data_IF_681143860688
#
_entry.id   IF_681143860688
#
_cell.length_a   1.000
_cell.length_b   1.000
_cell.length_c   1.000
_cell.angle_alpha   90.00
_cell.angle_beta   90.00
_cell.angle_gamma   90.00
#
_symmetry.space_group_name_H-M   'P 1'
#
loop_
_entity.id
_entity.type
_entity.pdbx_description
1 polymer ?
#
# COMPACT_ATOMS: atom_id res chain seq x y z
N UNK A 1 8.74 13.29 -13.98
CA UNK A 1 9.69 13.14 -12.71
C UNK A 1 10.36 11.47 -12.69
N UNK A 2 11.50 11.78 -12.13
CA UNK A 2 12.56 10.91 -12.18
C UNK A 2 12.63 10.45 -10.87
N UNK A 3 12.59 8.96 -10.37
CA UNK A 3 12.93 8.40 -8.99
C UNK A 3 14.51 8.35 -8.43
N UNK A 4 15.29 8.07 -9.52
CA UNK A 4 16.65 8.65 -9.46
C UNK A 4 16.74 9.40 -7.93
N UNK A 5 15.94 10.64 -7.89
CA UNK A 5 15.94 11.87 -7.04
C UNK A 5 15.73 11.43 -5.79
N UNK A 6 15.28 10.34 -5.53
CA UNK A 6 14.57 9.58 -4.04
C UNK A 6 15.69 8.53 -3.59
N UNK A 7 16.84 8.63 -4.32
CA UNK A 7 17.46 6.89 -4.38
C UNK A 7 18.45 7.63 -3.63
N UNK A 8 18.83 9.09 -3.06
CA UNK A 8 20.27 9.07 -2.11
C UNK A 8 19.49 9.19 -0.72
N UNK A 9 18.38 9.71 -0.53
CA UNK A 9 17.18 10.25 0.36
C UNK A 9 16.91 8.02 0.87
N UNK A 10 16.55 7.49 0.33
CA UNK A 10 16.17 5.90 0.70
C UNK A 10 18.16 5.48 1.31
N UNK A 11 18.68 5.84 0.57
CA UNK A 11 20.34 5.21 0.78
C UNK A 11 20.79 5.65 2.68
N UNK A 12 20.66 7.02 2.49
CA UNK A 12 20.60 7.48 3.84
C UNK A 12 19.68 7.27 4.83
N UNK A 13 18.21 7.37 4.97
CA UNK A 13 17.36 6.31 5.35
C UNK A 13 17.79 5.31 5.64
N UNK A 14 18.48 4.05 4.85
CA UNK A 14 18.91 2.75 5.40
C UNK A 14 20.36 3.12 6.71
N UNK A 15 20.96 3.94 6.67
CA UNK A 15 21.99 4.37 7.75
C UNK A 15 20.80 4.50 8.97
N UNK A 16 20.21 4.93 9.15
CA UNK A 16 18.89 5.54 10.12
C UNK A 16 17.97 4.31 10.30
N UNK A 17 17.60 3.26 9.47
CA UNK A 17 16.35 2.40 9.93
C UNK A 17 16.63 0.77 8.97
N UNK A 18 17.76 0.73 8.87
CA UNK A 18 18.63 -1.15 8.22
C UNK A 18 18.06 -0.66 6.56
N UNK A 19 18.21 -1.82 6.65
CA UNK A 19 18.01 -2.62 5.12
C UNK A 19 16.78 -2.11 3.83
N UNK A 20 16.11 -1.89 4.99
CA UNK A 20 14.26 -1.79 4.30
C UNK A 20 13.99 -0.34 4.57
N UNK A 21 13.80 0.50 4.94
CA UNK A 21 13.92 2.17 5.92
C UNK A 21 12.22 2.22 5.30
N UNK A 22 11.33 1.93 4.43
CA UNK A 22 10.41 2.09 3.93
C UNK A 22 9.34 1.33 4.17
N UNK A 23 9.97 -0.13 4.10
CA UNK A 23 8.87 -1.39 4.69
C UNK A 23 8.98 -1.61 6.22
N UNK A 24 9.46 -0.64 7.21
CA UNK A 24 9.07 -0.16 8.76
C UNK A 24 7.73 0.14 8.94
N UNK A 25 7.30 0.55 9.72
CA UNK A 25 5.95 1.25 10.44
C UNK A 25 6.45 2.78 10.78
N UNK A 26 8.05 2.70 11.46
CA UNK A 26 8.45 3.49 12.32
C UNK A 26 8.25 5.11 11.71
N UNK A 27 9.16 4.93 10.06
CA UNK A 27 9.21 6.65 9.26
C UNK A 27 7.24 7.16 9.22
N UNK A 28 6.49 6.27 9.58
CA UNK A 28 5.20 6.77 8.73
C UNK A 28 4.63 7.14 10.42
N UNK A 29 4.49 5.89 10.93
CA UNK A 29 3.60 5.83 12.04
C UNK A 29 4.08 6.31 13.47
N UNK A 30 5.71 6.44 13.72
CA UNK A 30 6.13 7.06 14.60
C UNK A 30 6.53 8.29 14.79
N UNK A 31 6.53 9.41 15.64
CA UNK A 31 7.00 10.88 15.44
C UNK A 31 8.33 11.21 15.34
N UNK A 32 9.05 9.87 16.53
CA UNK A 32 10.96 10.13 16.29
C UNK A 32 10.70 9.90 14.74
N UNK A 33 10.21 8.18 14.19
CA UNK A 33 10.51 7.97 12.74
C UNK A 33 10.29 9.32 11.65
N UNK A 34 9.29 10.17 11.81
CA UNK A 34 9.02 10.60 11.03
C UNK A 34 9.82 12.36 10.74
N UNK A 35 10.52 12.64 12.45
CA UNK A 35 11.37 13.64 12.68
C UNK A 35 12.77 13.31 11.63
N UNK A 36 13.53 11.50 11.73
CA UNK A 36 13.96 11.18 11.15
C UNK A 36 14.24 11.76 10.07
N UNK A 37 12.77 10.92 9.48
CA UNK A 37 12.54 11.06 8.12
C UNK A 37 12.86 12.64 7.27
N UNK A 38 12.45 13.51 8.01
CA UNK A 38 12.03 14.93 7.57
C UNK A 38 13.58 15.54 7.55
N UNK A 39 14.77 15.47 8.66
CA UNK A 39 15.93 15.26 8.74
C UNK A 39 16.68 14.98 7.43
N UNK A 40 16.87 13.32 7.08
CA UNK A 40 17.29 13.39 6.09
C UNK A 40 16.55 13.36 4.53
N UNK A 41 15.51 13.85 4.71
CA UNK A 41 14.90 14.06 3.24
C UNK A 41 15.27 15.61 2.99
N UNK A 42 15.88 16.34 3.96
CA UNK A 42 16.28 17.81 4.08
C UNK A 42 17.73 18.13 3.60
N UNK A 43 19.06 17.48 4.51
CA UNK A 43 20.32 16.94 4.60
C UNK A 43 20.53 16.50 2.84
N UNK A 44 19.70 16.12 2.18
CA UNK A 44 20.27 15.14 0.98
C UNK A 44 19.07 16.41 -0.16
N UNK A 45 18.71 17.28 0.68
CA UNK A 45 17.72 18.52 -0.58
C UNK A 45 16.89 17.80 -1.52
N UNK A 46 16.07 16.75 -0.51
CA UNK A 46 14.86 16.08 -1.45
C UNK A 46 13.90 17.19 -1.95
N UNK A 47 13.57 17.26 -2.98
CA UNK A 47 12.50 18.40 -3.71
C UNK A 47 11.30 18.28 -3.08
N UNK A 48 10.29 18.90 -2.63
CA UNK A 48 9.34 18.99 -2.45
C UNK A 48 8.13 18.28 -2.58
N UNK A 49 8.21 18.03 -3.85
CA UNK A 49 7.27 17.20 -4.94
C UNK A 49 7.17 15.41 -4.19
N UNK A 50 8.68 15.14 -3.40
CA UNK A 50 9.04 13.78 -3.29
C UNK A 50 9.30 13.68 -1.59
N UNK A 51 8.77 14.79 -1.02
CA UNK A 51 8.79 14.43 0.24
C UNK A 51 7.88 13.94 0.86
N UNK A 52 8.44 13.07 1.85
CA UNK A 52 7.40 11.73 2.35
C UNK A 52 6.34 12.55 3.66
N UNK A 53 7.76 13.29 4.28
CA UNK A 53 7.09 14.32 5.62
C UNK A 53 7.29 15.52 5.45
N UNK A 54 6.24 16.78 5.80
CA UNK A 54 6.53 17.97 5.44
C UNK A 54 5.88 18.79 7.04
N UNK A 55 6.80 19.97 6.95
CA UNK A 55 6.29 20.60 8.25
C UNK A 55 4.76 21.76 7.35
N UNK A 56 4.01 22.27 8.09
CA UNK A 56 2.49 22.80 8.20
C UNK A 56 2.23 23.14 9.61
N UNK A 57 2.21 25.06 9.59
CA UNK A 57 2.44 25.50 10.43
C UNK A 57 2.88 24.73 11.68
N UNK A 58 3.83 24.69 12.09
CA UNK A 58 4.97 24.20 12.92
C UNK A 58 4.47 22.96 13.63
N UNK A 59 3.82 22.15 12.75
CA UNK A 59 3.23 20.42 12.96
C UNK A 59 3.72 19.47 11.60
N UNK A 60 4.55 18.72 11.98
CA UNK A 60 4.93 17.56 11.24
C UNK A 60 3.69 16.68 10.69
N UNK A 61 3.45 16.75 8.95
CA UNK A 61 2.26 16.08 8.66
C UNK A 61 3.19 15.07 7.38
N UNK A 62 2.33 13.93 7.42
CA UNK A 62 2.54 13.19 5.60
C UNK A 62 1.85 13.85 4.79
N UNK A 63 1.98 13.92 3.85
CA UNK A 63 1.44 14.45 2.78
C UNK A 63 0.59 13.42 1.98
N UNK A 64 -0.63 13.96 1.54
CA UNK A 64 -1.53 12.96 1.47
C UNK A 64 -1.46 11.40 0.70
N UNK A 65 -0.50 12.08 -0.12
CA UNK A 65 -0.33 10.58 -0.83
C UNK A 65 0.79 9.32 0.32
N UNK A 66 1.54 10.21 1.11
CA UNK A 66 2.18 8.96 1.48
C UNK A 66 1.51 8.81 2.89
N UNK A 67 0.11 9.54 3.43
CA UNK A 67 -0.77 8.75 4.13
C UNK A 67 -1.53 8.07 4.08
N UNK A 68 -1.79 7.79 2.73
CA UNK A 68 -2.72 7.12 1.93
C UNK A 68 -2.16 5.45 1.95
N UNK A 69 -0.72 5.58 1.48
CA UNK A 69 0.44 4.63 1.46
C UNK A 69 0.36 4.20 2.67
N UNK A 70 1.06 5.17 3.54
CA UNK A 70 0.94 4.39 5.46
C UNK A 70 -0.26 3.81 5.80
N UNK A 71 -1.16 4.22 5.49
CA UNK A 71 -2.80 3.42 5.55
C UNK A 71 -3.13 2.06 5.35
N UNK A 72 -2.54 1.67 3.82
CA UNK A 72 -2.91 1.01 2.98
C UNK A 72 -1.52 -0.51 3.87
N UNK A 73 -0.81 -0.08 4.33
CA UNK A 73 -0.10 -1.29 4.74
C UNK A 73 -0.77 -1.65 6.07
N UNK A 74 -0.27 -3.10 5.88
CA UNK A 74 -0.41 -3.73 7.34
C UNK A 74 0.81 -3.93 7.97
N UNK A 75 1.05 -3.85 9.40
CA UNK A 75 2.50 -4.42 10.07
C UNK A 75 2.34 -5.43 10.76
N UNK A 76 3.38 -6.47 10.98
CA UNK A 76 3.37 -7.23 11.98
C UNK A 76 5.06 -6.64 12.80
N UNK A 77 5.04 -6.65 14.26
CA UNK A 77 6.27 -6.33 14.74
C UNK A 77 6.91 -5.38 14.10
N UNK A 78 6.31 -4.04 13.20
CA UNK A 78 6.36 -3.34 13.23
C UNK A 78 7.15 -2.90 11.48
N UNK A 79 6.79 -4.23 11.36
CA UNK A 79 7.48 -4.86 9.17
C UNK A 79 6.36 -4.88 8.98
N UNK A 80 6.05 -4.46 7.56
CA UNK A 80 4.92 -4.59 6.48
C UNK A 80 4.72 -6.09 6.01
N UNK A 81 3.57 -6.88 6.16
CA UNK A 81 3.72 -8.09 5.70
C UNK A 81 2.56 -7.44 4.93
N UNK A 82 1.46 -6.84 4.94
CA UNK A 82 0.62 -6.74 3.73
C UNK A 82 0.62 -6.11 2.91
N UNK A 83 0.09 -5.58 1.94
CA UNK A 83 -0.55 -4.05 1.10
C UNK A 83 -2.29 -4.31 0.47
N UNK A 84 -2.66 -2.96 0.70
CA UNK A 84 -3.80 -2.81 0.15
C UNK A 84 -3.57 -2.04 -1.13
N UNK A 85 -4.02 -2.64 -2.50
CA UNK A 85 -3.27 -2.27 -3.43
C UNK A 85 -4.37 -1.41 -4.10
N UNK A 86 -5.53 -1.08 -3.50
CA UNK A 86 -5.88 0.20 -3.64
C UNK A 86 -7.08 0.48 -2.23
N UNK A 87 -6.31 1.94 -2.62
CA UNK A 87 -7.26 2.40 -0.72
C UNK A 87 -8.70 2.69 -1.09
N UNK A 88 -9.44 2.41 -1.89
CA UNK A 88 -11.07 1.95 -2.31
C UNK A 88 -11.28 0.52 -1.40
N UNK A 89 -10.42 -0.63 -1.83
CA UNK A 89 -10.99 -1.70 -1.74
C UNK A 89 -10.04 -2.31 -0.29
N UNK A 90 -11.10 -2.01 0.72
CA UNK A 90 -11.06 -2.82 1.89
C UNK A 90 -10.43 -4.35 2.51
N UNK A 91 -11.04 -4.99 1.17
CA UNK A 91 -10.81 -6.73 1.41
C UNK A 91 -9.58 -7.49 1.14
N UNK A 92 -9.12 -6.61 -0.22
CA UNK A 92 -8.22 -7.09 -1.20
C UNK A 92 -7.07 -6.84 -0.11
N UNK A 93 -5.96 -7.74 -0.36
CA UNK A 93 -4.72 -7.98 0.14
C UNK A 93 -3.41 -8.48 -1.15
N UNK A 94 -2.22 -7.55 -0.92
CA UNK A 94 -1.07 -8.36 -1.71
C UNK A 94 -0.68 -8.49 -0.03
N UNK A 95 -0.46 -10.05 0.01
CA UNK A 95 0.02 -10.80 1.12
C UNK A 95 1.38 -11.54 0.73
N UNK A 96 2.53 -11.80 0.40
CA UNK A 96 3.47 -12.86 0.24
C UNK A 96 3.70 -14.60 0.63
N UNK A 97 3.27 -14.37 1.76
CA UNK A 97 2.52 -15.59 2.62
C UNK A 97 1.29 -16.24 1.85
N UNK A 98 0.52 -15.47 1.32
CA UNK A 98 -0.64 -16.03 0.90
C UNK A 98 -0.99 -15.98 -0.89
N UNK A 99 -0.85 -16.92 -1.76
CA UNK A 99 -0.91 -16.96 -2.88
C UNK A 99 0.12 -15.88 -3.56
N UNK A 100 1.34 -16.71 -3.41
CA UNK A 100 2.63 -16.01 -3.61
C UNK A 100 2.87 -14.06 -3.41
N UNK A 101 1.69 -13.62 -3.09
CA UNK A 101 1.38 -12.01 -2.99
C UNK A 101 0.78 -11.16 -4.15
N UNK A 102 0.11 -12.37 -4.63
CA UNK A 102 -0.72 -12.37 -5.62
C UNK A 102 -2.58 -11.31 -5.05
N UNK A 103 -3.22 -10.85 -5.49
CA UNK A 103 -3.92 -10.12 -4.73
C UNK A 103 -5.45 -10.84 -4.79
N UNK A 104 -5.74 -11.14 -3.24
CA UNK A 104 -6.62 -11.83 -2.51
C UNK A 104 -7.24 -11.36 -1.82
N UNK A 105 -8.62 -11.89 -1.58
CA UNK A 105 -9.44 -12.06 -0.27
C UNK A 105 -10.06 -13.19 -0.29
N UNK A 106 -9.61 -13.46 1.68
CA UNK A 106 -9.82 -14.75 2.41
C UNK A 106 -8.82 -15.93 1.69
N UNK A 107 -7.82 -15.78 1.33
CA UNK A 107 -7.00 -16.58 0.29
C UNK A 107 -7.52 -16.87 -1.07
N UNK A 108 -8.40 -16.31 -1.53
CA UNK A 108 -9.12 -16.08 -2.79
C UNK A 108 -8.64 -15.85 -4.01
N UNK A 109 -7.94 -15.68 -5.04
CA UNK A 109 -7.14 -14.62 -6.29
C UNK A 109 -8.01 -14.14 -6.61
N UNK A 110 -8.34 -12.42 -6.76
CA UNK A 110 -9.07 -11.83 -7.23
C UNK A 110 -9.40 -12.31 -8.38
N UNK A 111 -8.56 -12.52 -9.34
CA UNK A 111 -8.46 -13.12 -10.46
C UNK A 111 -9.75 -14.53 -10.49
N UNK A 112 -9.35 -15.18 -10.18
CA UNK A 112 -10.51 -16.30 -10.10
C UNK A 112 -11.95 -15.55 -9.67
N UNK A 113 -12.17 -15.14 -9.31
CA UNK A 113 -13.64 -14.52 -9.16
C UNK A 113 -13.72 -13.48 -10.47
N UNK A 114 -12.72 -12.70 -10.84
CA UNK A 114 -13.17 -11.76 -12.39
C UNK A 114 -13.54 -12.99 -13.24
N UNK A 115 -12.82 -14.04 -13.21
CA UNK A 115 -12.92 -15.04 -14.15
C UNK A 115 -14.59 -15.73 -14.15
N UNK A 116 -14.87 -16.19 -13.49
CA UNK A 116 -16.13 -16.36 -12.56
C UNK A 116 -17.50 -15.71 -12.97
N UNK A 117 -17.39 -14.76 -12.70
CA UNK A 117 -17.94 -13.55 -12.57
C UNK A 117 -18.36 -13.37 -14.67
N UNK A 118 -17.11 -13.28 -15.14
CA UNK A 118 -17.51 -13.14 -16.65
C UNK A 118 -17.57 -14.24 -17.13
N UNK A 119 -17.52 -15.45 -16.76
CA UNK A 119 -18.50 -16.53 -16.97
C UNK A 119 -19.55 -16.89 -16.91
N UNK A 120 -20.26 -15.87 -16.24
CA UNK A 120 -21.59 -15.45 -15.75
C UNK A 120 -22.02 -15.61 -14.64
N UNK A 121 -21.25 -16.32 -13.77
CA UNK A 121 -21.79 -16.42 -12.09
C UNK A 121 -21.94 -15.01 -11.45
N UNK A 122 -23.40 -15.02 -10.48
CA UNK A 122 -23.60 -13.94 -9.87
C UNK A 122 -22.95 -13.69 -9.11
N UNK A 123 -22.73 -11.75 -8.44
CA UNK A 123 -22.45 -12.31 -7.22
C UNK A 123 -22.63 -12.96 -6.14
N UNK A 124 -23.94 -13.01 -5.39
CA UNK A 124 -24.49 -14.01 -4.50
C UNK A 124 -23.97 -15.37 -4.51
N UNK A 125 -23.93 -15.55 -5.65
CA UNK A 125 -23.37 -17.03 -5.50
C UNK A 125 -21.77 -17.12 -5.41
N UNK A 126 -21.13 -16.26 -6.20
CA UNK A 126 -19.52 -16.29 -5.68
C UNK A 126 -19.58 -16.01 -4.27
N UNK A 127 -20.01 -14.91 -3.57
CA UNK A 127 -20.04 -14.94 -2.16
C UNK A 127 -20.51 -16.34 -1.60
N UNK A 128 -21.53 -17.05 -1.89
CA UNK A 128 -21.83 -17.85 -1.05
C UNK A 128 -20.71 -19.36 -1.27
N UNK A 129 -19.98 -19.35 -2.93
CA UNK A 129 -19.19 -20.75 -2.95
C UNK A 129 -17.79 -19.78 -2.35
N UNK A 130 -17.20 -19.08 -2.00
CA UNK A 130 -15.97 -18.71 -1.59
C UNK A 130 -16.14 -18.25 -0.25
N UNK A 131 -17.34 -18.10 0.49
CA UNK A 131 -17.63 -17.70 1.94
C UNK A 131 -16.91 -16.68 1.91
N UNK A 132 -17.44 -15.58 0.81
CA UNK A 132 -16.97 -14.25 0.94
C UNK A 132 -18.33 -13.10 1.44
N UNK A 133 -18.07 -12.20 2.19
CA UNK A 133 -19.13 -10.99 2.54
C UNK A 133 -19.46 -10.28 1.15
N UNK A 134 -20.74 -9.84 1.16
CA UNK A 134 -21.54 -9.14 -0.26
C UNK A 134 -20.06 -8.26 -0.85
N UNK A 135 -20.30 -7.20 0.28
CA UNK A 135 -18.87 -6.37 0.02
C UNK A 135 -17.35 -6.55 -0.14
N UNK A 136 -16.90 -7.77 0.00
CA UNK A 136 -15.79 -8.46 -1.01
C UNK A 136 -16.03 -8.86 -1.95
N UNK A 137 -17.17 -9.16 -2.51
CA UNK A 137 -16.71 -9.70 -3.99
C UNK A 137 -16.89 -8.36 -4.97
N UNK A 138 -17.40 -7.64 -4.54
CA UNK A 138 -17.43 -5.82 -5.04
C UNK A 138 -16.47 -5.39 -5.09
N UNK A 139 -15.31 -5.35 -4.09
CA UNK A 139 -14.34 -5.13 -3.78
C UNK A 139 -12.95 -6.16 -4.74
N UNK A 140 -13.25 -6.76 -4.57
CA UNK A 140 -13.05 -8.13 -5.70
C UNK A 140 -12.76 -7.32 -7.06
N UNK A 141 -14.11 -6.90 -7.68
CA UNK A 141 -14.32 -6.85 -9.43
C UNK A 141 -13.48 -5.84 -9.10
N UNK A 142 -13.67 -4.54 -8.59
CA UNK A 142 -13.67 -3.09 -8.36
C UNK A 142 -11.96 -3.09 -8.47
N UNK A 143 -11.21 -4.14 -7.91
CA UNK A 143 -10.11 -4.04 -7.91
C UNK A 143 -9.50 -4.65 -9.58
N UNK A 144 -10.26 -5.66 -10.45
CA UNK A 144 -9.76 -6.41 -11.34
C UNK A 144 -10.23 -5.41 -12.58
N UNK A 145 -11.44 -4.83 -12.40
CA UNK A 145 -11.55 -3.47 -13.20
C UNK A 145 -10.89 -2.03 -13.00
N UNK A 146 -10.36 -2.03 -11.89
CA UNK A 146 -9.18 -0.27 -11.94
C UNK A 146 -7.91 -1.08 -12.75
N UNK A 147 -7.60 -2.14 -12.13
CA UNK A 147 -6.30 -2.80 -12.76
C UNK A 147 -6.20 -2.87 -14.69
N UNK A 148 -7.30 -3.75 -14.88
CA UNK A 148 -7.49 -3.44 -16.41
C UNK A 148 -7.23 -2.07 -17.01
N UNK A 149 -8.20 -0.96 -16.20
CA UNK A 149 -8.44 0.58 -16.88
C UNK A 149 -6.61 1.12 -16.77
N UNK A 150 -6.01 0.75 -15.92
CA UNK A 150 -4.23 1.26 -16.01
C UNK A 150 -3.41 0.30 -16.83
N UNK A 151 -4.06 -0.53 -17.61
CA UNK A 151 -3.23 -1.61 -18.53
C UNK A 151 -3.74 -1.27 -19.68
N UNK A 152 -4.51 -0.33 -20.38
CA UNK A 152 -5.31 0.33 -21.22
C UNK A 152 -4.89 1.72 -21.78
#
# INVERSE_FOLDING_TARGET
MSLQKLRPAVVRLREEFGPYPLAHMRPFLEVEGQELVLRVQTEVGLEQALQLVVVRNGQMILPAETQRFADSVDYVDGIATAVRPLWSSHAVRLDPQRNVGQPSIRGVRTAVLAEDYRAGESLVSLAKTYELESDQDEDALRFELSTLALAG
#
